data_IF_789775064516
#
_entry.id   IF_789775064516
#
_cell.length_a   1.000
_cell.length_b   1.000
_cell.length_c   1.000
_cell.angle_alpha   90.00
_cell.angle_beta   90.00
_cell.angle_gamma   90.00
#
_symmetry.space_group_name_H-M   'P 1'
#
loop_
_entity.id
_entity.type
_entity.pdbx_description
1 polymer ?
#
# COMPACT_ATOMS: atom_id res chain seq x y z
N UNK A 1 24.04 -16.14 5.07
CA UNK A 1 23.24 -15.34 5.64
C UNK A 1 22.57 -14.68 4.54
N UNK A 2 21.08 -14.77 4.53
CA UNK A 2 20.79 -13.77 3.63
C UNK A 2 20.43 -12.27 4.54
N UNK A 3 20.52 -10.69 3.68
CA UNK A 3 20.42 -9.90 4.29
C UNK A 3 18.86 -9.38 3.84
N UNK A 4 17.91 -9.10 5.09
CA UNK A 4 16.27 -9.22 4.87
C UNK A 4 16.33 -8.45 3.98
N UNK A 5 16.53 -7.24 3.83
CA UNK A 5 16.47 -6.07 2.76
C UNK A 5 16.74 -6.75 1.55
N UNK A 6 18.19 -7.17 0.91
CA UNK A 6 17.72 -7.70 -0.58
C UNK A 6 16.82 -8.95 -0.87
N UNK A 7 16.65 -9.55 0.37
CA UNK A 7 15.72 -11.07 0.08
C UNK A 7 14.40 -10.12 0.21
N UNK A 8 13.98 -9.46 1.06
CA UNK A 8 13.00 -8.75 0.35
C UNK A 8 13.01 -8.16 -0.76
N UNK A 9 13.52 -7.06 -1.29
CA UNK A 9 13.52 -6.62 -2.29
C UNK A 9 13.58 -7.34 -4.10
N UNK A 10 14.36 -8.29 -3.56
CA UNK A 10 14.25 -9.12 -4.48
C UNK A 10 12.47 -10.68 -5.03
N UNK A 11 11.68 -10.44 -3.69
CA UNK A 11 10.78 -10.90 -3.75
C UNK A 11 9.76 -10.28 -4.44
N UNK A 12 9.96 -8.69 -4.52
CA UNK A 12 9.56 -7.52 -4.82
C UNK A 12 9.83 -7.27 -6.34
N UNK A 13 10.96 -7.64 -6.83
CA UNK A 13 11.55 -7.46 -7.84
C UNK A 13 11.50 -5.49 -7.81
N UNK A 14 11.82 -5.05 -7.08
CA UNK A 14 12.32 -3.54 -7.04
C UNK A 14 13.58 -2.98 -6.64
N UNK A 15 14.16 -1.73 -7.17
CA UNK A 15 14.93 -1.33 -6.22
C UNK A 15 14.35 -0.72 -4.78
N UNK A 16 15.49 -0.19 -4.13
CA UNK A 16 15.24 0.24 -2.74
C UNK A 16 14.81 1.16 -3.32
N UNK A 17 15.05 2.23 -3.94
CA UNK A 17 14.13 3.59 -4.25
C UNK A 17 12.79 3.01 -4.69
N UNK A 18 12.96 2.60 -5.25
CA UNK A 18 11.46 2.17 -5.81
C UNK A 18 10.75 1.50 -4.59
N UNK A 19 11.11 0.78 -4.16
CA UNK A 19 10.17 0.23 -2.93
C UNK A 19 10.09 1.28 -1.57
N UNK A 20 11.04 2.12 -1.34
CA UNK A 20 11.08 3.48 -0.66
C UNK A 20 9.45 4.14 -0.85
N UNK A 21 9.35 4.64 -1.97
CA UNK A 21 8.73 5.46 -2.81
C UNK A 21 7.00 4.75 -2.63
N UNK A 22 7.43 3.70 -2.90
CA UNK A 22 5.79 2.88 -2.82
C UNK A 22 5.27 2.93 -1.68
N UNK A 23 6.00 1.97 -0.87
CA UNK A 23 5.58 1.75 0.65
C UNK A 23 5.97 3.38 1.54
N UNK A 24 6.34 4.43 1.36
CA UNK A 24 5.82 5.26 1.87
C UNK A 24 4.34 6.35 1.38
N UNK A 25 4.13 6.05 -0.42
CA UNK A 25 2.84 6.42 -0.37
C UNK A 25 1.85 5.89 0.05
N UNK A 26 2.09 4.47 0.23
CA UNK A 26 0.68 3.57 0.91
C UNK A 26 0.68 4.02 2.20
N UNK A 27 1.97 4.20 3.04
CA UNK A 27 1.62 4.43 4.22
C UNK A 27 1.14 5.69 4.39
N UNK A 28 1.98 6.89 4.07
CA UNK A 28 1.33 8.11 4.04
C UNK A 28 -0.34 8.21 3.65
N UNK A 29 -1.17 7.30 2.46
CA UNK A 29 -2.49 6.95 2.54
C UNK A 29 -3.33 6.63 3.39
N UNK A 30 -2.46 5.54 4.24
CA UNK A 30 -2.52 4.82 5.58
C UNK A 30 -3.16 5.74 6.70
N UNK A 31 -2.24 6.48 7.04
CA UNK A 31 -2.30 7.44 7.81
C UNK A 31 -3.11 8.76 7.82
N UNK A 32 -3.18 9.24 6.51
CA UNK A 32 -4.83 9.96 6.40
C UNK A 32 -5.57 9.15 6.45
N UNK A 33 -6.07 8.25 6.17
CA UNK A 33 -7.39 7.45 5.85
C UNK A 33 -7.90 7.16 7.40
N UNK A 34 -6.47 6.75 8.56
CA UNK A 34 -6.51 6.83 10.00
C UNK A 34 -6.94 7.58 10.59
N UNK A 35 -6.57 9.01 10.00
CA UNK A 35 -7.10 10.10 10.36
C UNK A 35 -8.44 10.82 10.30
N UNK A 36 -8.58 10.35 9.05
CA UNK A 36 -10.39 10.79 8.76
C UNK A 36 -11.41 9.66 9.64
N UNK A 37 -10.79 8.42 10.10
CA UNK A 37 -11.54 7.69 10.48
C UNK A 37 -11.68 8.28 12.04
N UNK A 38 -10.48 8.85 12.42
CA UNK A 38 -10.77 9.45 14.03
C UNK A 38 -11.73 10.39 14.44
N UNK A 39 -11.35 11.20 13.05
CA UNK A 39 -12.17 12.84 13.03
C UNK A 39 -13.59 12.30 12.90
N UNK A 40 -14.20 11.14 12.06
CA UNK A 40 -15.14 10.73 11.79
C UNK A 40 -16.07 10.22 13.08
N UNK A 41 -15.12 9.28 13.71
CA UNK A 41 -15.54 8.53 15.08
C UNK A 41 -16.09 9.75 15.87
N UNK A 42 -15.05 10.51 15.67
CA UNK A 42 -16.24 12.29 17.22
C UNK A 42 -16.72 12.85 16.12
N UNK A 43 -17.13 13.02 14.95
CA UNK A 43 -18.14 13.42 14.22
C UNK A 43 -18.39 12.70 12.91
N UNK A 44 -19.43 12.09 13.16
CA UNK A 44 -20.16 10.83 12.33
C UNK A 44 -20.72 11.27 11.21
N UNK A 45 -20.74 12.57 10.96
CA UNK A 45 -21.64 13.29 9.97
C UNK A 45 -20.34 13.80 8.92
N UNK A 46 -19.18 13.61 9.40
CA UNK A 46 -17.57 14.08 8.50
C UNK A 46 -17.13 13.05 7.79
N UNK A 47 -16.76 12.87 6.76
CA UNK A 47 -15.89 11.65 6.16
C UNK A 47 -16.48 10.69 6.01
N UNK A 48 -17.77 10.37 5.83
CA UNK A 48 -18.36 8.97 6.06
C UNK A 48 -18.45 7.78 4.98
N UNK A 49 -17.46 8.31 4.13
CA UNK A 49 -17.10 7.46 3.22
C UNK A 49 -15.57 7.71 2.71
N UNK A 50 -15.39 8.98 2.75
CA UNK A 50 -13.69 8.76 2.50
C UNK A 50 -12.77 7.88 2.77
N UNK A 51 -12.86 7.93 4.33
CA UNK A 51 -11.84 6.82 4.57
C UNK A 51 -11.83 5.57 4.24
N UNK A 52 -13.11 4.63 4.09
CA UNK A 52 -13.11 3.86 4.11
C UNK A 52 -12.79 3.76 2.16
N UNK A 53 -13.46 4.72 1.35
CA UNK A 53 -13.17 4.74 -0.63
C UNK A 53 -11.84 4.95 -0.38
N UNK A 54 -10.63 5.25 0.55
CA UNK A 54 -9.55 5.49 0.33
C UNK A 54 -9.05 4.08 1.16
N UNK A 55 -9.14 3.52 1.99
CA UNK A 55 -8.59 2.21 2.32
C UNK A 55 -8.69 0.93 0.93
N UNK A 56 -10.03 0.83 0.57
CA UNK A 56 -10.62 0.56 -0.68
C UNK A 56 -9.28 0.24 -1.70
N UNK A 57 -9.37 1.85 -2.17
CA UNK A 57 -8.59 1.95 -3.53
C UNK A 57 -7.06 1.13 -3.09
N UNK A 58 -6.48 1.67 -1.71
CA UNK A 58 -5.17 1.33 -1.23
C UNK A 58 -4.98 0.00 -1.29
N UNK A 59 -6.27 -0.89 -0.95
CA UNK A 59 -6.25 -2.39 -0.91
C UNK A 59 -6.16 -2.78 -2.28
N UNK A 60 -7.37 -1.90 -3.40
CA UNK A 60 -6.83 -2.60 -4.69
C UNK A 60 -5.48 -2.42 -5.68
N UNK A 61 -4.64 -1.21 -5.25
CA UNK A 61 -3.77 -0.74 -5.71
C UNK A 61 -2.76 -2.26 -5.26
N UNK A 62 -2.59 -2.59 -4.30
CA UNK A 62 -1.81 -3.49 -3.17
C UNK A 62 -1.99 -4.98 -4.03
N UNK A 63 -3.53 -4.85 -4.55
CA UNK A 63 -3.76 -6.28 -5.29
C UNK A 63 -3.07 -6.40 -6.69
N UNK A 64 -3.72 -5.31 -7.51
CA UNK A 64 -3.11 -5.11 -8.40
C UNK A 64 -1.02 -4.97 -8.65
N UNK A 65 -0.75 -4.52 -7.67
CA UNK A 65 0.69 -4.59 -7.68
C UNK A 65 1.51 -6.12 -7.55
N UNK A 66 0.86 -6.26 -6.24
CA UNK A 66 1.55 -8.21 -5.66
C UNK A 66 0.62 -9.05 -7.45
N UNK A 67 -0.15 -8.90 -8.56
CA UNK A 67 -0.55 -9.80 -9.54
C UNK A 67 0.26 -9.30 -10.41
N UNK A 68 0.73 -8.15 -10.79
CA UNK A 68 1.91 -7.89 -11.66
C UNK A 68 3.06 -8.23 -11.88
N UNK A 69 3.55 -8.59 -10.23
CA UNK A 69 4.70 -9.15 -9.73
C UNK A 69 4.86 -10.56 -10.00
N UNK A 70 3.59 -11.49 -10.17
CA UNK A 70 3.21 -12.78 -10.36
C UNK A 70 3.47 -12.98 -11.63
N UNK A 71 2.50 -11.97 -12.81
CA UNK A 71 2.57 -12.16 -14.27
C UNK A 71 3.98 -12.06 -14.91
N UNK A 72 4.66 -11.29 -14.45
CA UNK A 72 6.28 -10.99 -14.98
C UNK A 72 7.01 -11.93 -14.91
N UNK A 73 6.68 -12.65 -13.81
CA UNK A 73 7.45 -13.82 -13.07
C UNK A 73 7.27 -15.18 -13.59
N UNK A 74 6.35 -15.24 -14.95
CA UNK A 74 5.41 -16.28 -15.29
C UNK A 74 5.67 -15.95 -17.15
N UNK A 75 5.67 -15.05 -17.69
CA UNK A 75 6.27 -15.25 -18.53
C UNK A 75 7.64 -15.73 -19.45
N UNK A 76 7.93 -16.94 -19.59
CA UNK A 76 8.58 -17.73 -20.34
C UNK A 76 8.39 -17.94 -21.62
#
# INVERSE_FOLDING_TARGET
MANPITEHLNEVDESYGEHLVTASGFGLRMMAAGFLCFVHGILPFLFKRTASDTVSALHDEMVIKRRKAYDEHWVI
#
